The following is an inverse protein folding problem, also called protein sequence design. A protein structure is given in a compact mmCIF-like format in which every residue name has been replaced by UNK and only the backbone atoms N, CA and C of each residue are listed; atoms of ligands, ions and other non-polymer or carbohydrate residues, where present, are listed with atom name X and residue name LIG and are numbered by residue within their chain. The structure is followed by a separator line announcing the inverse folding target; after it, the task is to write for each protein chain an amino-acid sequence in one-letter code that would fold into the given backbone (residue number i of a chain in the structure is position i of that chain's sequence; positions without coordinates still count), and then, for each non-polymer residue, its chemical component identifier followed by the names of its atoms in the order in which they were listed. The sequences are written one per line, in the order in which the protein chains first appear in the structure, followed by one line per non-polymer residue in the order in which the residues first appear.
data_IF_228396810950
#
_entry.id   IF_228396810950
#
_cell.length_a   1.000
_cell.length_b   1.000
_cell.length_c   1.000
_cell.angle_alpha   90.00
_cell.angle_beta   90.00
_cell.angle_gamma   90.00
#
_symmetry.space_group_name_H-M   'P 1'
#
loop_
_entity.id
_entity.type
_entity.pdbx_description
1 polymer ?
#
# COMPACT_ATOMS: atom_id res chain seq x y z
N UNK A 1 -7.30 26.93 2.50
CA UNK A 1 -5.94 27.40 2.69
C UNK A 1 -5.14 26.99 1.28
N UNK A 2 -4.92 28.12 0.66
CA UNK A 2 -4.14 28.14 -0.82
C UNK A 2 -2.73 28.17 -0.89
N UNK A 3 -2.23 27.04 -1.54
CA UNK A 3 -0.86 26.98 -0.95
C UNK A 3 -0.37 28.05 -2.19
N UNK A 4 0.95 28.51 -1.55
CA UNK A 4 1.79 29.62 -1.51
C UNK A 4 2.59 29.02 -2.52
N UNK A 5 2.99 29.88 -3.95
CA UNK A 5 3.48 29.42 -5.12
C UNK A 5 5.49 29.97 -4.61
N UNK A 6 6.11 28.95 -4.51
CA UNK A 6 7.55 28.50 -4.68
C UNK A 6 7.79 29.76 -6.21
N UNK A 7 8.42 30.97 -6.06
CA UNK A 7 8.82 31.63 -6.76
C UNK A 7 10.81 31.38 -7.03
N UNK A 8 10.98 30.94 -8.69
CA UNK A 8 12.53 31.08 -8.51
C UNK A 8 12.74 31.89 -8.96
N UNK A 9 14.20 32.96 -9.08
CA UNK A 9 13.98 33.73 -9.93
C UNK A 9 15.00 33.75 -10.86
N UNK A 10 14.64 33.82 -11.80
CA UNK A 10 15.10 33.96 -13.23
C UNK A 10 14.87 35.12 -13.58
N UNK A 11 15.52 35.84 -14.31
CA UNK A 11 14.91 37.36 -14.91
C UNK A 11 14.27 37.61 -15.85
N UNK A 12 13.46 36.73 -15.75
CA UNK A 12 12.09 36.55 -16.99
C UNK A 12 11.02 37.01 -16.50
N UNK A 13 10.53 38.16 -16.56
CA UNK A 13 8.92 38.67 -15.95
C UNK A 13 7.86 37.99 -16.15
N UNK A 14 8.16 36.40 -16.51
CA UNK A 14 7.04 35.53 -16.98
C UNK A 14 7.05 34.85 -15.78
N UNK A 15 5.72 35.00 -14.62
CA UNK A 15 5.48 33.81 -13.66
C UNK A 15 4.80 32.99 -14.33
N UNK A 16 5.82 31.33 -14.17
CA UNK A 16 5.46 30.12 -14.75
C UNK A 16 4.19 29.85 -13.34
N UNK A 17 3.18 30.00 -13.41
CA UNK A 17 1.66 29.48 -12.22
C UNK A 17 2.22 27.67 -12.85
N UNK A 18 2.75 26.56 -12.15
CA UNK A 18 2.47 25.18 -12.56
C UNK A 18 1.25 25.14 -11.73
N UNK A 19 -0.33 24.90 -12.45
CA UNK A 19 -1.27 24.40 -11.82
C UNK A 19 -0.61 22.76 -11.91
N UNK A 20 -0.89 22.18 -10.74
CA UNK A 20 -1.32 20.87 -10.74
C UNK A 20 -2.22 20.23 -11.45
N UNK A 21 -2.52 19.75 -12.73
CA UNK A 21 -4.06 19.09 -12.94
C UNK A 21 -4.39 17.98 -12.41
N UNK A 22 -5.39 17.97 -12.27
CA UNK A 22 -6.36 16.67 -11.33
C UNK A 22 -5.68 15.56 -11.77
N UNK A 23 -4.81 14.62 -11.45
CA UNK A 23 -5.11 13.12 -11.89
C UNK A 23 -5.83 12.76 -11.70
N UNK A 24 -6.16 12.08 -12.91
CA UNK A 24 -7.63 11.42 -12.87
C UNK A 24 -7.46 10.03 -12.05
N UNK A 25 -9.20 10.27 -11.69
CA UNK A 25 -8.98 9.06 -10.70
C UNK A 25 -8.54 8.11 -10.32
N UNK A 26 -8.07 7.91 -11.54
CA UNK A 26 -7.48 6.17 -12.52
C UNK A 26 -6.13 6.34 -12.03
N UNK A 27 -5.68 7.19 -12.67
CA UNK A 27 -4.32 7.59 -11.89
C UNK A 27 -3.43 7.18 -10.69
N UNK A 28 -4.48 8.28 -9.66
CA UNK A 28 -4.71 8.20 -8.58
C UNK A 28 -4.73 6.48 -7.70
N UNK A 29 -5.59 5.58 -8.53
CA UNK A 29 -5.86 4.41 -7.48
C UNK A 29 -4.80 3.30 -7.98
N UNK A 30 -3.58 3.85 -9.45
CA UNK A 30 -2.75 2.76 -9.46
C UNK A 30 -1.21 3.95 -8.97
N UNK A 31 -1.65 4.85 -8.81
CA UNK A 31 -0.22 5.10 -7.31
C UNK A 31 -0.89 4.64 -6.17
N UNK A 32 -2.27 4.37 -5.72
CA UNK A 32 -2.20 3.84 -4.38
C UNK A 32 -1.80 2.20 -4.45
N UNK A 33 -2.07 1.40 -6.04
CA UNK A 33 -1.68 -0.20 -6.28
C UNK A 33 -0.33 -0.19 -6.14
N UNK A 34 0.49 0.82 -6.42
CA UNK A 34 1.76 1.21 -6.20
C UNK A 34 2.29 0.89 -5.12
N UNK A 35 2.29 1.93 -4.41
CA UNK A 35 2.33 2.32 -2.86
C UNK A 35 2.40 1.01 -2.07
N UNK A 36 1.05 0.38 -2.53
CA UNK A 36 1.14 -1.19 -1.68
C UNK A 36 1.99 -2.09 -2.13
N UNK A 37 2.25 -2.07 -3.28
CA UNK A 37 2.90 -2.95 -3.95
C UNK A 37 4.44 -3.00 -3.35
N UNK A 38 4.46 -1.92 -3.05
CA UNK A 38 6.00 -1.10 -2.34
C UNK A 38 6.28 -1.52 -1.18
N UNK A 39 4.80 -1.45 -0.28
CA UNK A 39 4.96 -1.57 1.13
C UNK A 39 5.11 -3.23 1.43
N UNK A 40 4.07 -4.08 0.21
CA UNK A 40 4.00 -5.38 0.63
C UNK A 40 5.42 -6.08 0.46
N UNK A 41 6.06 -5.71 -0.80
CA UNK A 41 7.96 -6.10 -1.15
C UNK A 41 8.83 -6.01 0.16
N UNK A 42 8.16 -4.34 0.47
CA UNK A 42 8.92 -3.82 1.50
C UNK A 42 9.11 -5.00 2.83
N UNK A 43 7.57 -5.16 3.34
CA UNK A 43 7.64 -6.19 4.48
C UNK A 43 8.23 -7.80 4.13
N UNK A 44 8.29 -8.11 2.78
CA UNK A 44 8.80 -9.26 2.65
C UNK A 44 10.34 -9.76 2.28
N UNK A 45 11.21 -8.51 2.48
CA UNK A 45 12.27 -8.13 2.47
C UNK A 45 12.97 -8.07 4.06
N UNK A 46 12.05 -7.38 5.06
CA UNK A 46 11.77 -7.12 5.76
C UNK A 46 12.45 -8.56 6.77
N UNK A 47 11.56 -9.92 6.30
CA UNK A 47 11.01 -10.63 6.83
C UNK A 47 11.97 -11.82 6.99
N UNK A 48 13.65 -11.20 6.82
CA UNK A 48 14.62 -12.02 6.91
C UNK A 48 15.49 -11.19 8.49
N UNK A 49 14.97 -10.33 8.68
CA UNK A 49 15.45 -9.10 9.93
C UNK A 49 14.95 -9.88 11.09
N UNK A 50 13.82 -9.97 10.92
CA UNK A 50 12.73 -10.46 12.41
C UNK A 50 13.22 -11.68 13.00
N UNK A 51 13.43 -12.16 14.40
CA UNK A 51 13.32 -12.99 15.33
C UNK A 51 12.96 -14.60 14.64
N UNK A 52 13.65 -15.40 14.69
CA UNK A 52 13.09 -16.78 13.49
C UNK A 52 11.64 -17.22 14.47
N UNK A 53 11.85 -17.28 16.21
CA UNK A 53 10.65 -17.51 16.52
C UNK A 53 9.17 -16.55 16.40
N UNK A 54 9.63 -15.43 15.82
CA UNK A 54 8.43 -14.67 15.56
C UNK A 54 8.05 -14.83 14.18
N UNK A 55 8.70 -15.02 13.09
CA UNK A 55 8.42 -15.63 11.69
C UNK A 55 8.30 -16.60 11.52
N UNK A 56 8.57 -17.72 11.93
CA UNK A 56 8.12 -19.18 11.69
C UNK A 56 6.61 -19.32 11.94
N UNK A 57 5.78 -18.90 12.77
CA UNK A 57 4.14 -18.56 12.89
C UNK A 57 3.72 -18.04 11.59
N UNK A 58 4.38 -17.13 10.83
CA UNK A 58 4.16 -16.28 9.74
C UNK A 58 4.77 -16.60 8.71
N UNK A 59 5.38 -18.04 8.34
CA UNK A 59 6.41 -17.95 7.46
C UNK A 59 5.68 -18.31 6.29
N UNK A 60 4.58 -19.53 5.92
CA UNK A 60 3.48 -20.13 5.17
C UNK A 60 2.96 -18.70 4.41
N UNK A 61 2.12 -17.96 5.61
CA UNK A 61 1.51 -16.77 5.04
C UNK A 61 2.40 -15.64 4.22
N UNK A 62 3.58 -15.71 4.36
CA UNK A 62 4.71 -14.47 3.80
C UNK A 62 5.38 -15.29 2.54
N UNK A 63 5.15 -16.18 2.55
CA UNK A 63 5.33 -16.92 1.38
C UNK A 63 4.06 -17.07 0.07
N UNK A 64 3.02 -16.64 0.60
CA UNK A 64 1.95 -16.69 0.01
C UNK A 64 1.60 -15.12 -0.63
N UNK A 65 1.74 -14.59 0.40
CA UNK A 65 2.03 -12.86 0.40
C UNK A 65 3.08 -12.56 -1.00
N UNK A 66 4.73 -12.80 -0.85
CA UNK A 66 5.46 -12.74 -1.56
C UNK A 66 5.14 -13.38 -2.64
N UNK A 67 4.07 -14.03 -3.38
CA UNK A 67 3.90 -14.96 -4.60
C UNK A 67 2.75 -14.08 -5.22
N UNK A 68 1.92 -13.18 -3.88
CA UNK A 68 0.99 -12.05 -4.92
C UNK A 68 1.50 -10.92 -4.98
N UNK A 69 2.10 -11.03 -4.73
CA UNK A 69 3.26 -9.41 -4.78
C UNK A 69 4.02 -9.36 -6.18
N UNK A 70 4.69 -10.70 -6.46
CA UNK A 70 5.50 -10.90 -7.89
C UNK A 70 4.51 -10.90 -8.99
N UNK A 71 3.50 -11.12 -8.52
CA UNK A 71 1.75 -11.73 -9.62
C UNK A 71 1.19 -9.87 -9.59
N UNK A 72 1.94 -9.05 -8.76
CA UNK A 72 0.90 -7.39 -9.08
C UNK A 72 -0.71 -7.93 -8.30
N UNK A 73 -0.71 -8.85 -8.31
CA UNK A 73 -2.34 -8.98 -7.74
C UNK A 73 -2.75 -9.12 -6.02
N UNK A 74 -2.66 -7.75 -5.86
CA UNK A 74 -2.96 -7.10 -4.15
C UNK A 74 -4.84 -6.75 -3.97
N UNK A 75 -5.49 -6.89 -5.16
CA UNK A 75 -7.02 -6.67 -5.24
C UNK A 75 -7.42 -8.37 -5.11
N UNK A 76 -6.80 -9.10 -4.77
CA UNK A 76 -7.58 -10.76 -4.34
C UNK A 76 -7.70 -11.14 -3.28
N UNK A 77 -8.67 -11.58 -2.55
CA UNK A 77 -8.32 -12.41 -1.12
C UNK A 77 -7.27 -13.45 -1.17
N UNK A 78 -6.89 -14.01 -1.82
CA UNK A 78 -5.62 -14.48 -2.08
C UNK A 78 -3.95 -13.44 -1.66
N UNK A 79 -4.21 -12.49 -1.26
CA UNK A 79 -3.32 -11.26 -1.19
C UNK A 79 -3.85 -10.81 0.26
N UNK A 80 -5.12 -10.35 0.35
CA UNK A 80 -5.67 -9.82 1.90
C UNK A 80 -5.52 -10.71 3.08
N UNK A 81 -6.27 -11.63 2.68
CA UNK A 81 -6.07 -13.33 3.91
C UNK A 81 -5.34 -13.22 4.55
N UNK A 82 -3.98 -13.79 3.13
CA UNK A 82 -2.28 -14.29 4.06
C UNK A 82 -1.89 -12.79 4.94
N UNK A 83 -2.16 -11.38 3.75
CA UNK A 83 -1.09 -10.63 4.23
C UNK A 83 -1.96 -9.84 6.03
N UNK A 84 -3.47 -9.85 6.04
CA UNK A 84 -4.08 -9.78 7.03
C UNK A 84 -3.53 -10.67 8.88
N UNK A 85 -3.59 -11.97 7.81
CA UNK A 85 -3.44 -13.03 8.87
C UNK A 85 -1.67 -12.81 9.77
N UNK A 86 -1.13 -12.37 8.78
CA UNK A 86 0.69 -12.39 9.67
C UNK A 86 0.45 -11.15 10.07
N UNK A 87 -0.22 -9.99 9.38
CA UNK A 87 -0.09 -8.55 10.46
C UNK A 87 -0.71 -8.68 11.60
N UNK A 88 -1.73 -9.43 11.68
CA UNK A 88 -2.63 -9.71 12.59
C UNK A 88 -1.55 -10.70 14.06
N UNK A 89 -0.76 -11.80 13.66
CA UNK A 89 0.03 -12.82 14.43
C UNK A 89 1.24 -11.78 14.20
N UNK A 90 2.00 -11.00 13.84
CA UNK A 90 2.89 -9.98 14.25
C UNK A 90 2.57 -8.76 15.35
N UNK A 91 1.18 -8.03 15.20
CA UNK A 91 1.13 -7.46 16.06
C UNK A 91 0.74 -7.58 17.69
N UNK A 92 0.38 -9.23 17.85
CA UNK A 92 0.02 -9.86 18.83
C UNK A 92 1.28 -10.28 19.32
N UNK A 93 3.02 -10.19 18.55
CA UNK A 93 3.71 -10.74 19.12
C UNK A 93 4.56 -9.93 19.81
N UNK A 94 5.46 -9.94 20.82
CA UNK A 94 6.18 -9.46 21.15
C UNK A 94 7.91 -9.36 20.99
N UNK A 95 8.52 -8.45 20.18
CA UNK A 95 10.24 -8.43 19.67
C UNK A 95 11.04 -8.49 20.71
N UNK A 96 12.29 -9.38 20.70
CA UNK A 96 13.39 -9.05 21.38
C UNK A 96 13.36 -7.36 21.24
N UNK A 97 14.27 -7.30 22.17
CA UNK A 97 14.98 -5.67 22.20
C UNK A 97 15.80 -5.12 20.98
N UNK A 98 16.79 -6.20 20.45
CA UNK A 98 17.65 -5.98 19.05
C UNK A 98 16.19 -6.04 17.99
N UNK A 99 15.39 -7.31 17.83
CA UNK A 99 14.05 -7.34 16.91
C UNK A 99 13.52 -6.17 16.49
N UNK A 100 13.32 -5.13 17.39
CA UNK A 100 11.76 -4.30 17.71
C UNK A 100 11.85 -3.15 16.58
N UNK A 101 12.32 -2.65 16.00
CA UNK A 101 12.80 -2.12 14.85
C UNK A 101 12.08 -2.66 13.65
N UNK A 102 12.74 -3.62 13.34
CA UNK A 102 12.50 -4.32 12.23
C UNK A 102 11.09 -5.10 11.96
N UNK A 103 10.79 -5.71 13.61
CA UNK A 103 9.57 -5.92 13.61
C UNK A 103 8.69 -5.13 13.64
N UNK A 104 9.00 -3.84 14.17
CA UNK A 104 7.64 -2.57 13.94
C UNK A 104 7.57 -2.35 12.45
N UNK A 105 8.52 -2.05 12.09
CA UNK A 105 8.77 -1.73 10.69
C UNK A 105 7.87 -2.62 9.52
N UNK A 106 8.11 -4.13 9.98
CA UNK A 106 7.64 -5.16 8.91
C UNK A 106 5.88 -4.85 9.53
N UNK A 107 5.87 -4.96 10.36
CA UNK A 107 4.00 -4.78 11.22
C UNK A 107 3.20 -3.77 10.11
N UNK A 108 4.68 -2.61 9.91
CA UNK A 108 3.70 -1.08 9.39
C UNK A 108 3.69 -1.50 7.80
N UNK A 109 4.26 -1.93 7.59
CA UNK A 109 4.29 -2.05 6.30
C UNK A 109 3.16 -3.20 6.01
N UNK A 110 3.22 -4.43 6.59
CA UNK A 110 1.87 -5.38 6.04
C UNK A 110 0.46 -4.08 6.41
N UNK A 111 0.11 -3.62 7.22
CA UNK A 111 -0.96 -2.70 7.85
C UNK A 111 -1.09 -1.97 6.52
N UNK A 112 0.64 -0.57 5.98
CA UNK A 112 0.30 -0.29 4.61
C UNK A 112 -0.31 -0.32 3.81
N UNK A 113 0.35 -1.99 3.01
CA UNK A 113 0.14 -2.84 2.05
C UNK A 113 -1.66 -3.70 1.91
N UNK A 114 -2.24 -3.50 3.12
CA UNK A 114 -3.66 -3.90 3.65
C UNK A 114 -4.36 -3.09 3.14
N UNK A 115 -4.24 -1.93 3.93
CA UNK A 115 -5.04 -0.77 3.92
C UNK A 115 -5.12 -0.41 2.64
N UNK A 116 -4.33 -0.23 1.73
CA UNK A 116 -3.96 0.16 0.34
C UNK A 116 -5.16 -0.42 -0.77
N UNK A 117 -5.09 -2.04 -0.50
CA UNK A 117 -5.42 -3.04 -1.21
C UNK A 117 -6.69 -2.68 -1.29
N UNK A 118 -7.31 -2.80 0.29
CA UNK A 118 -8.95 -2.84 0.46
C UNK A 118 -9.55 -1.35 0.40
N UNK A 119 -8.61 -0.34 0.04
CA UNK A 119 -8.92 1.18 -0.03
C UNK A 119 -9.49 0.91 -1.52
N UNK A 120 -8.03 0.94 -2.44
CA UNK A 120 -8.35 0.51 -4.05
C UNK A 120 -10.11 -0.57 -4.02
N UNK A 121 -10.11 -1.44 -3.40
CA UNK A 121 -10.63 -2.48 -4.05
C UNK A 121 -12.42 -2.13 -3.44
N UNK A 122 -12.36 -0.84 -2.74
CA UNK A 122 -13.39 -0.11 -1.82
C UNK A 122 -14.00 1.12 -2.95
N UNK A 123 -12.88 1.50 -3.83
CA UNK A 123 -12.90 2.24 -4.54
C UNK A 123 -13.79 1.79 -5.52
N UNK A 124 -13.42 0.66 -6.44
CA UNK A 124 -13.10 -0.21 -7.58
C UNK A 124 -15.20 -0.55 -7.46
N UNK A 125 -15.17 -0.72 -6.09
CA UNK A 125 -16.80 -1.09 -6.10
C UNK A 125 -17.38 0.19 -5.74
N UNK A 126 -17.31 1.07 -5.25
CA UNK A 126 -18.09 2.15 -5.70
C UNK A 126 -17.96 3.06 -6.52
N UNK A 127 -17.25 2.76 -7.72
CA UNK A 127 -17.42 3.37 -8.96
C UNK A 127 -18.40 2.48 -9.78
N UNK A 128 -18.33 1.30 -9.83
CA UNK A 128 -19.33 0.08 -10.18
C UNK A 128 -20.80 0.52 -9.76
N UNK A 129 -21.03 0.20 -8.59
CA UNK A 129 -22.31 1.24 -7.63
C UNK A 129 -22.87 2.59 -8.54
N UNK A 130 -22.27 3.12 -9.10
CA UNK A 130 -22.23 4.24 -9.37
C UNK A 130 -22.79 4.25 -11.03
N UNK A 131 -21.87 4.04 -12.05
CA UNK A 131 -21.85 3.26 -12.74
C UNK A 131 -23.59 2.53 -13.22
N UNK A 132 -23.54 1.43 -12.35
CA UNK A 132 -24.94 0.80 -12.54
C UNK A 132 -26.18 1.87 -12.57
N UNK A 133 -26.24 2.62 -11.34
CA UNK A 133 -27.08 3.95 -11.09
C UNK A 133 -26.72 4.73 -12.25
N UNK A 134 -25.98 4.92 -13.53
CA UNK A 134 -26.11 5.70 -14.42
C UNK A 134 -26.28 5.40 -15.67
N UNK A 135 -26.32 3.67 -15.48
CA UNK A 135 -27.05 3.15 -16.64
C UNK A 135 -25.44 2.48 -17.58
N UNK A 136 -24.18 2.93 -16.58
CA UNK A 136 -23.08 2.78 -17.72
C UNK A 136 -23.04 1.05 -17.08
N UNK A 137 -23.27 0.29 -17.75
CA UNK A 137 -22.89 -1.45 -17.34
C UNK A 137 -23.44 -2.61 -17.76
N UNK A 138 -23.67 -2.20 -18.97
CA UNK A 138 -24.46 -3.33 -19.88
C UNK A 138 -23.27 -3.67 -20.68
#
# INVERSE_FOLDING_TARGET
MIPEPSTFASGSSHRVALFPQPTSDFERLEDMLADAISAARDAVQHAALIDYELYKPIQALMKDVEKQVDLGRLLTDDFRRPCGAAWSSLSQSRPSADAAAAHEHMTDRLATALRLSHRVNDLLAAERDIGWRRGVGR
#
